data_IF_614468914178
#
_entry.id   IF_614468914178
#
_cell.length_a   1.000
_cell.length_b   1.000
_cell.length_c   1.000
_cell.angle_alpha   90.00
_cell.angle_beta   90.00
_cell.angle_gamma   90.00
#
_symmetry.space_group_name_H-M   'P 1'
#
loop_
_entity.id
_entity.type
_entity.pdbx_description
1 polymer ?
#
# COMPACT_ATOMS: atom_id res chain seq x y z
N UNK A 1 15.20 -2.71 3.20
CA UNK A 1 14.82 -0.60 3.11
C UNK A 1 13.34 -0.94 2.81
N UNK A 2 12.89 -0.05 3.88
CA UNK A 2 11.21 0.07 3.91
C UNK A 2 10.86 1.61 2.46
N UNK A 3 10.10 1.46 2.10
CA UNK A 3 9.35 2.70 1.33
C UNK A 3 7.91 2.73 1.76
N UNK A 4 7.66 4.40 1.47
CA UNK A 4 6.36 4.74 1.90
C UNK A 4 6.01 5.27 0.56
N UNK A 5 4.65 4.59 -0.08
CA UNK A 5 4.17 4.86 -0.95
C UNK A 5 2.89 5.41 -0.82
N UNK A 6 2.44 6.52 -2.07
CA UNK A 6 1.40 7.70 -1.47
C UNK A 6 0.59 7.07 -2.23
N UNK A 7 -1.10 7.27 -2.43
CA UNK A 7 -1.74 6.78 -3.57
C UNK A 7 -2.78 8.53 -3.67
N UNK A 8 -2.89 8.09 -5.33
CA UNK A 8 -3.65 9.71 -5.56
C UNK A 8 -4.79 9.35 -4.57
N UNK A 9 -5.61 11.18 -4.29
CA UNK A 9 -6.21 11.51 -3.60
C UNK A 9 -7.49 11.09 -4.18
N UNK A 10 -8.31 10.39 -3.93
CA UNK A 10 -10.19 10.86 -4.42
C UNK A 10 -10.61 10.51 -3.29
N UNK A 11 -10.55 11.23 -2.11
CA UNK A 11 -11.33 11.24 -0.78
C UNK A 11 -11.67 10.01 -0.32
N UNK A 12 -10.42 8.99 -0.30
CA UNK A 12 -11.14 7.56 0.43
C UNK A 12 -10.06 7.70 2.02
N UNK A 13 -10.34 6.71 2.36
CA UNK A 13 -10.25 7.03 3.95
C UNK A 13 -8.16 6.65 3.85
N UNK A 14 -7.53 6.06 3.56
CA UNK A 14 -6.07 6.11 3.58
C UNK A 14 -5.61 6.35 2.37
N UNK A 15 -4.24 7.65 2.43
CA UNK A 15 -3.87 8.10 1.31
C UNK A 15 -2.44 7.44 1.03
N UNK A 16 -1.85 6.30 1.93
CA UNK A 16 -0.05 6.12 1.98
C UNK A 16 0.14 4.93 2.65
N UNK A 17 0.81 4.17 2.43
CA UNK A 17 1.26 3.15 2.96
C UNK A 17 2.89 2.80 3.45
N UNK A 18 3.36 2.35 4.34
CA UNK A 18 4.73 2.06 4.45
C UNK A 18 5.08 0.82 4.76
N UNK A 19 5.73 0.02 3.64
CA UNK A 19 6.12 -1.27 3.26
C UNK A 19 7.07 -1.45 3.82
N UNK A 20 7.38 -2.93 4.23
CA UNK A 20 8.80 -3.58 4.65
C UNK A 20 9.69 -3.88 3.26
N UNK A 21 10.42 -4.54 3.38
CA UNK A 21 11.56 -5.22 2.43
C UNK A 21 10.82 -6.24 1.82
N UNK A 22 10.00 -6.87 2.23
CA UNK A 22 9.26 -8.14 2.28
C UNK A 22 7.96 -7.54 1.33
N UNK A 23 7.78 -6.78 1.23
CA UNK A 23 6.29 -5.64 0.95
C UNK A 23 4.89 -5.82 1.81
N UNK A 24 5.35 -6.20 3.14
CA UNK A 24 4.30 -6.34 4.57
C UNK A 24 4.00 -4.68 4.64
N UNK A 25 2.78 -4.23 4.39
CA UNK A 25 2.30 -2.93 5.01
C UNK A 25 2.60 -3.53 6.74
N UNK A 26 3.22 -2.13 7.06
CA UNK A 26 3.61 -1.82 8.43
C UNK A 26 3.06 -0.78 9.04
N UNK A 27 2.65 0.57 7.96
CA UNK A 27 1.83 1.58 8.71
C UNK A 27 1.08 1.74 7.66
N UNK A 28 -0.04 2.68 7.91
CA UNK A 28 -0.78 3.12 7.03
C UNK A 28 -1.65 4.37 7.76
N UNK A 29 -2.28 5.29 6.80
CA UNK A 29 -2.91 6.43 7.20
C UNK A 29 -3.19 7.71 5.78
N UNK A 30 -4.61 8.34 6.70
CA UNK A 30 -4.15 9.03 7.83
C UNK A 30 -5.32 8.10 8.08
N UNK A 31 -6.31 6.86 7.61
CA UNK A 31 -6.96 6.24 8.77
C UNK A 31 -6.78 4.60 8.56
N UNK A 32 -7.81 3.81 9.02
CA UNK A 32 -7.73 2.56 8.77
C UNK A 32 -6.73 1.86 9.14
N UNK A 33 -5.86 2.06 9.93
CA UNK A 33 -4.28 1.51 10.12
C UNK A 33 -5.11 -0.26 10.44
N UNK A 34 -5.82 -0.35 11.00
CA UNK A 34 -5.97 -2.18 11.63
C UNK A 34 -6.80 -2.62 10.10
N UNK A 35 -6.75 -2.38 9.49
CA UNK A 35 -7.43 -2.75 8.15
C UNK A 35 -6.54 -3.37 7.51
N UNK A 36 -5.75 -2.26 7.09
CA UNK A 36 -4.23 -2.61 5.73
C UNK A 36 -3.07 -3.18 6.34
N UNK A 37 -2.67 -2.55 7.94
CA UNK A 37 -1.56 -3.36 8.77
C UNK A 37 -1.24 -4.58 8.48
N UNK A 38 -0.49 -5.17 8.35
CA UNK A 38 -0.32 -6.62 7.80
C UNK A 38 -0.50 -7.32 6.51
N UNK A 39 -1.45 -6.48 5.38
CA UNK A 39 -1.37 -7.17 4.21
C UNK A 39 0.03 -6.85 3.37
N UNK A 40 -0.25 -7.51 2.77
CA UNK A 40 1.04 -8.30 1.92
C UNK A 40 1.05 -7.62 0.36
N UNK A 41 1.84 -7.11 -0.35
CA UNK A 41 1.96 -6.56 -1.29
C UNK A 41 2.74 -7.64 -2.33
N UNK A 42 2.24 -7.79 -3.63
CA UNK A 42 2.19 -8.60 -4.49
C UNK A 42 2.94 -8.20 -5.76
N UNK A 43 3.24 -7.34 -6.32
CA UNK A 43 3.67 -6.68 -7.36
C UNK A 43 4.95 -6.48 -7.61
N UNK A 44 5.89 -7.07 -8.43
CA UNK A 44 6.87 -7.50 -8.35
C UNK A 44 8.06 -6.54 -8.61
N UNK A 45 7.38 -4.88 -8.76
CA UNK A 45 7.86 -3.60 -8.74
C UNK A 45 6.77 -2.66 -8.87
N UNK A 46 7.15 -1.72 -7.40
CA UNK A 46 6.48 -0.80 -7.52
C UNK A 46 6.82 0.38 -7.90
N UNK A 47 5.62 0.92 -8.78
CA UNK A 47 5.88 2.53 -9.86
C UNK A 47 5.14 3.22 -10.02
N UNK A 48 5.45 4.44 -9.90
CA UNK A 48 4.46 5.81 -10.07
C UNK A 48 3.65 5.54 -11.31
N UNK A 49 2.22 5.79 -11.07
CA UNK A 49 0.75 5.26 -11.90
C UNK A 49 0.76 4.22 -12.07
N UNK A 50 1.26 2.75 -11.05
CA UNK A 50 0.44 1.72 -10.99
C UNK A 50 -0.28 1.43 -9.91
N UNK A 51 -1.18 0.76 -9.93
CA UNK A 51 -1.91 -0.05 -8.98
C UNK A 51 -1.40 -1.22 -8.03
N UNK A 52 -1.85 -1.20 -7.08
CA UNK A 52 -1.03 -2.11 -6.14
C UNK A 52 -1.94 -3.24 -6.09
N UNK A 53 -1.10 -4.81 -6.02
CA UNK A 53 -2.18 -5.74 -6.02
C UNK A 53 -1.53 -6.20 -4.55
N UNK A 54 -2.41 -6.62 -4.24
CA UNK A 54 -1.96 -7.27 -2.67
C UNK A 54 -3.14 -8.54 -1.69
N UNK A 55 -2.47 -9.20 -1.24
CA UNK A 55 -2.96 -10.24 -0.35
C UNK A 55 -3.17 -9.61 0.66
N UNK A 56 -4.72 -9.91 1.40
CA UNK A 56 -5.49 -9.67 2.62
C UNK A 56 -4.64 -10.23 4.27
N UNK A 57 -4.95 -10.13 5.27
CA UNK A 57 -5.03 -10.87 6.25
C UNK A 57 -5.38 -12.00 6.34
N UNK A 58 -6.47 -11.80 5.51
CA UNK A 58 -7.32 -13.23 5.20
C UNK A 58 -7.27 -14.32 4.21
N UNK A 59 -6.48 -13.91 3.39
CA UNK A 59 -5.97 -14.41 2.14
C UNK A 59 -6.38 -14.17 1.26
N UNK A 60 -7.63 -12.87 1.10
CA UNK A 60 -7.76 -12.81 -0.52
C UNK A 60 -6.81 -11.89 -1.00
N UNK A 61 -6.98 -11.75 -2.55
CA UNK A 61 -6.40 -11.49 -3.29
C UNK A 61 -6.74 -10.28 -3.85
N UNK A 62 -6.55 -8.94 -3.51
CA UNK A 62 -7.42 -7.68 -3.89
C UNK A 62 -6.14 -6.92 -5.08
N UNK A 63 -6.43 -5.97 -5.36
CA UNK A 63 -6.12 -4.70 -5.90
C UNK A 63 -6.55 -3.10 -5.45
N UNK A 64 -5.58 -2.37 -5.16
CA UNK A 64 -6.31 -0.87 -5.18
C UNK A 64 -6.72 -0.23 -6.34
N UNK A 65 -8.14 0.61 -5.57
CA UNK A 65 -8.50 1.11 -6.56
C UNK A 65 -7.87 2.42 -7.17
N UNK A 66 -7.07 3.11 -6.08
CA UNK A 66 -6.54 4.58 -7.08
C UNK A 66 -4.68 3.69 -6.96
N UNK A 67 -4.46 4.43 -7.82
CA UNK A 67 -2.82 4.49 -8.55
C UNK A 67 -1.84 5.26 -7.30
N UNK A 68 -0.49 4.54 -7.30
CA UNK A 68 0.54 5.24 -6.69
C UNK A 68 1.00 6.74 -7.49
N UNK A 69 1.20 7.52 -6.50
CA UNK A 69 1.05 9.06 -6.97
C UNK A 69 2.86 9.17 -6.56
N UNK A 70 2.90 8.52 -5.49
CA UNK A 70 4.77 9.06 -4.78
C UNK A 70 4.73 7.72 -3.98
N UNK A 71 6.65 7.86 -4.42
CA UNK A 71 7.34 7.01 -3.74
C UNK A 71 8.58 7.75 -2.83
N UNK A 72 8.21 7.42 -1.26
CA UNK A 72 9.86 7.72 -0.66
C UNK A 72 10.64 6.57 0.26
N UNK A 73 11.91 6.41 -0.12
CA UNK A 73 12.68 5.17 0.17
C UNK A 73 12.85 6.06 1.87
N UNK A 74 12.72 4.85 2.78
CA UNK A 74 12.90 5.06 4.26
C UNK A 74 14.19 4.24 4.97
#
# INVERSE_FOLDING_TARGET
MKKKIYFEDHGQDFLWWIIDENGTVIDCGPFQASVWVDCKVLNNEIEIGEFVVFETKVGDIMELKYSIEKIEEL
#
